data_IF_308182234762
#
_entry.id   IF_308182234762
#
_cell.length_a   1.000
_cell.length_b   1.000
_cell.length_c   1.000
_cell.angle_alpha   90.00
_cell.angle_beta   90.00
_cell.angle_gamma   90.00
#
_symmetry.space_group_name_H-M   'P 1'
#
loop_
_entity.id
_entity.type
_entity.pdbx_description
1 polymer ?
#
# COMPACT_ATOMS: atom_id res chain seq x y z
N UNK A 1 12.16 4.19 0.24
CA UNK A 1 11.18 4.27 1.10
C UNK A 1 11.01 5.36 2.33
N UNK A 2 12.00 4.82 3.26
CA UNK A 2 12.67 5.33 4.68
C UNK A 2 13.23 6.99 4.05
N UNK A 3 13.82 7.28 3.47
CA UNK A 3 14.70 8.36 2.62
C UNK A 3 13.60 9.49 2.07
N UNK A 4 13.10 8.62 1.16
CA UNK A 4 11.35 9.20 0.22
C UNK A 4 10.50 10.18 1.22
N UNK A 5 10.72 9.65 2.27
CA UNK A 5 9.33 9.60 3.33
C UNK A 5 10.75 10.73 4.32
N UNK A 6 11.46 10.81 4.89
CA UNK A 6 12.80 12.20 5.56
C UNK A 6 12.78 13.18 4.38
N UNK A 7 13.09 13.53 3.62
CA UNK A 7 13.40 14.42 2.48
C UNK A 7 11.88 14.87 2.31
N UNK A 8 10.81 14.03 2.16
CA UNK A 8 9.49 14.85 2.00
C UNK A 8 8.81 15.66 3.51
N UNK A 9 9.94 15.07 4.59
CA UNK A 9 9.11 15.49 6.02
C UNK A 9 10.14 16.89 6.21
N UNK A 10 11.03 17.22 5.25
CA UNK A 10 11.58 18.46 5.67
C UNK A 10 12.27 18.43 6.94
N UNK A 11 13.00 17.51 7.52
CA UNK A 11 13.83 17.11 8.60
C UNK A 11 13.07 16.63 9.91
N UNK A 12 11.72 17.27 10.04
CA UNK A 12 11.05 17.00 10.74
C UNK A 12 10.47 15.54 11.40
N UNK A 13 10.85 14.51 10.76
CA UNK A 13 10.39 13.27 10.82
C UNK A 13 10.99 12.54 11.77
N UNK A 14 10.89 11.62 12.97
CA UNK A 14 11.08 10.84 13.49
C UNK A 14 11.74 9.61 13.09
N UNK A 15 12.62 9.54 12.98
CA UNK A 15 13.50 8.83 12.25
C UNK A 15 13.59 7.43 12.37
N UNK A 16 12.93 6.96 13.75
CA UNK A 16 12.74 5.63 14.02
C UNK A 16 11.24 4.79 14.00
N UNK A 17 10.35 6.34 13.97
CA UNK A 17 9.00 5.96 13.64
C UNK A 17 8.67 5.83 12.21
N UNK A 18 9.20 6.62 11.12
CA UNK A 18 9.80 6.14 9.97
C UNK A 18 10.32 4.87 9.29
N UNK A 19 11.15 4.46 10.17
CA UNK A 19 12.27 3.23 9.39
C UNK A 19 10.81 1.71 10.14
N UNK A 20 10.41 2.03 11.29
CA UNK A 20 9.29 1.15 11.76
C UNK A 20 8.51 0.85 10.44
N UNK A 21 7.52 1.89 10.53
CA UNK A 21 6.49 2.19 9.70
C UNK A 21 7.01 1.57 8.18
N UNK A 22 7.96 1.91 7.68
CA UNK A 22 8.50 1.64 6.41
C UNK A 22 8.73 -0.11 5.96
N UNK A 23 9.37 -0.46 7.25
CA UNK A 23 9.89 -2.10 7.25
C UNK A 23 8.83 -2.91 7.54
N UNK A 24 7.89 -2.48 7.95
CA UNK A 24 6.45 -3.42 8.54
C UNK A 24 5.45 -3.33 7.29
N UNK A 25 5.23 -2.16 6.24
CA UNK A 25 4.28 -1.92 5.42
C UNK A 25 4.26 -2.81 4.37
N UNK A 26 4.95 -4.00 4.22
CA UNK A 26 4.79 -4.97 2.89
C UNK A 26 3.79 -6.01 4.00
N UNK A 27 3.77 -6.28 5.00
CA UNK A 27 3.29 -7.15 6.26
C UNK A 27 1.84 -6.71 6.13
N UNK A 28 1.80 -5.61 6.63
CA UNK A 28 0.57 -4.99 6.92
C UNK A 28 -0.75 -4.85 5.29
N UNK A 29 0.38 -4.82 4.34
CA UNK A 29 -0.55 -4.91 3.19
C UNK A 29 -0.75 -6.10 2.37
N UNK A 30 0.16 -6.62 2.75
CA UNK A 30 -0.36 -8.54 2.87
C UNK A 30 -1.67 -9.08 3.46
N UNK A 31 -1.96 -8.52 4.89
CA UNK A 31 -2.89 -8.79 5.45
C UNK A 31 -3.89 -8.20 4.70
N UNK A 32 -4.21 -7.23 4.55
CA UNK A 32 -5.41 -6.28 4.15
C UNK A 32 -5.50 -7.27 2.49
N UNK A 33 -4.17 -7.86 1.64
CA UNK A 33 -4.93 -9.02 0.66
C UNK A 33 -5.59 -9.88 1.30
N UNK A 34 -5.11 -10.44 2.53
CA UNK A 34 -5.38 -11.93 3.12
C UNK A 34 -7.09 -11.95 3.62
N UNK A 35 -7.69 -9.94 3.58
CA UNK A 35 -8.64 -10.00 4.13
C UNK A 35 -9.84 -9.65 2.55
N UNK A 36 -8.52 -10.25 1.85
CA UNK A 36 -10.00 -9.72 0.64
C UNK A 36 -10.08 -8.64 -0.37
N UNK A 37 -9.08 -7.60 0.24
CA UNK A 37 -9.15 -6.41 -0.42
C UNK A 37 -8.27 -6.26 -1.86
N UNK A 38 -8.91 -5.89 -3.16
CA UNK A 38 -8.76 -6.41 -4.63
C UNK A 38 -7.74 -5.03 -4.47
N UNK A 39 -6.76 -5.36 -4.66
CA UNK A 39 -5.84 -4.68 -5.76
C UNK A 39 -5.42 -4.54 -6.95
N UNK A 40 -5.29 -3.78 -7.96
CA UNK A 40 -5.38 -3.89 -9.43
C UNK A 40 -4.11 -4.61 -9.66
N UNK A 41 -4.12 -5.40 -10.85
CA UNK A 41 -2.95 -6.37 -10.75
C UNK A 41 -2.69 -5.72 -12.83
N UNK A 42 -1.59 -6.08 -13.63
CA UNK A 42 -1.24 -6.21 -14.89
C UNK A 42 -0.52 -7.62 -15.55
N UNK A 43 -0.83 -7.80 -16.28
CA UNK A 43 0.01 -8.87 -16.89
C UNK A 43 1.34 -7.96 -17.85
N UNK A 44 3.11 -8.69 -17.23
CA UNK A 44 3.68 -8.32 -17.97
C UNK A 44 4.01 -8.44 -19.28
N UNK A 45 5.05 -8.35 -19.91
CA UNK A 45 5.66 -8.46 -21.16
C UNK A 45 5.74 -10.20 -21.08
N UNK A 46 6.19 -10.62 -19.97
CA UNK A 46 6.66 -12.19 -19.99
C UNK A 46 5.12 -12.99 -19.70
N UNK A 47 4.08 -12.52 -19.58
CA UNK A 47 2.57 -13.26 -18.89
C UNK A 47 2.63 -13.53 -18.32
N UNK A 48 3.67 -12.67 -16.93
CA UNK A 48 3.54 -13.20 -15.29
C UNK A 48 2.58 -11.94 -15.00
N UNK A 49 1.77 -12.53 -14.13
CA UNK A 49 0.38 -11.38 -13.42
C UNK A 49 1.69 -10.75 -12.45
N UNK A 50 1.01 -9.75 -12.19
CA UNK A 50 2.02 -8.88 -10.99
C UNK A 50 1.02 -7.35 -10.39
N UNK A 51 1.27 -7.13 -9.48
CA UNK A 51 0.64 -5.79 -8.99
C UNK A 51 0.61 -4.73 -9.52
N UNK A 52 -0.20 -3.86 -10.02
CA UNK A 52 -0.33 -2.48 -10.45
C UNK A 52 0.27 -1.85 -9.85
N UNK A 53 1.64 -0.67 -9.77
CA UNK A 53 2.00 -0.03 -8.71
C UNK A 53 2.18 1.43 -9.52
N UNK A 54 1.08 2.01 -8.77
CA UNK A 54 1.83 3.56 -9.29
C UNK A 54 2.71 4.33 -8.43
N UNK A 55 3.03 5.70 -9.00
CA UNK A 55 3.97 6.52 -8.17
C UNK A 55 3.29 8.22 -8.77
N UNK A 56 3.98 8.59 -6.82
CA UNK A 56 3.08 9.80 -6.22
C UNK A 56 4.07 11.23 -6.43
N UNK A 57 3.97 11.89 -6.13
CA UNK A 57 4.94 13.11 -5.75
C UNK A 57 5.70 12.53 -4.33
N UNK A 58 7.45 13.01 -4.01
CA UNK A 58 8.17 12.08 -2.96
C UNK A 58 8.69 11.06 -3.39
N UNK A 59 7.88 10.26 -4.09
CA UNK A 59 8.41 9.41 -4.17
C UNK A 59 9.68 8.78 -5.58
N UNK A 60 10.55 8.19 -5.05
CA UNK A 60 11.41 7.69 -5.86
C UNK A 60 11.16 6.30 -6.79
N UNK A 61 10.35 5.41 -6.54
CA UNK A 61 9.99 4.61 -7.17
C UNK A 61 8.65 3.97 -6.79
N UNK A 62 8.11 3.05 -7.75
CA UNK A 62 6.38 3.22 -7.75
C UNK A 62 6.24 1.61 -7.10
N UNK A 63 5.93 2.09 -5.88
CA UNK A 63 5.47 1.53 -5.00
C UNK A 63 4.16 1.76 -4.30
N UNK A 64 3.17 2.16 -4.79
CA UNK A 64 1.64 2.79 -4.52
C UNK A 64 0.54 1.49 -4.91
N UNK A 65 -0.28 0.83 -4.03
CA UNK A 65 -0.68 0.02 -4.80
C UNK A 65 -2.10 0.95 -4.76
N UNK A 66 -3.33 0.31 -5.62
CA UNK A 66 -4.45 0.95 -5.53
C UNK A 66 -5.40 -0.23 -6.13
N UNK A 67 -6.71 0.61 -5.78
CA UNK A 67 -8.06 0.03 -6.50
C UNK A 67 -8.87 0.95 -7.59
N UNK A 68 -8.84 0.70 -8.72
CA UNK A 68 -8.64 1.91 -9.66
C UNK A 68 -8.57 3.70 -9.15
N UNK A 69 -9.51 3.99 -8.74
CA UNK A 69 -9.53 5.92 -8.42
C UNK A 69 -9.60 5.73 -7.24
N UNK A 70 -10.13 4.49 -6.49
CA UNK A 70 -10.99 4.62 -5.28
C UNK A 70 -11.04 3.52 -4.25
N UNK A 71 -9.26 3.19 -3.89
CA UNK A 71 -8.70 2.10 -2.85
C UNK A 71 -9.18 2.50 -1.59
N UNK A 72 -9.65 3.76 -1.12
CA UNK A 72 -10.24 3.58 0.51
C UNK A 72 -11.07 3.21 0.10
N UNK A 73 -12.65 3.09 -0.67
CA UNK A 73 -13.38 2.93 -0.85
C UNK A 73 -13.46 1.05 -0.39
N UNK A 74 -12.31 0.79 -1.34
CA UNK A 74 -12.22 -1.06 -1.29
C UNK A 74 -11.59 -1.29 -0.19
N UNK A 75 -10.73 -0.92 0.41
CA UNK A 75 -10.29 -0.55 1.92
C UNK A 75 -11.25 -1.13 2.95
N UNK A 76 -11.90 -0.17 3.10
CA UNK A 76 -13.12 0.22 4.16
C UNK A 76 -14.12 -0.55 3.60
N UNK A 77 -14.48 -1.18 3.07
CA UNK A 77 -16.12 -1.63 2.44
C UNK A 77 -15.50 -3.33 3.04
N UNK A 78 -14.38 -3.83 2.37
CA UNK A 78 -13.80 -4.95 2.96
C UNK A 78 -13.86 -5.21 4.11
N UNK A 79 -13.01 -4.30 5.15
CA UNK A 79 -12.78 -4.49 6.50
C UNK A 79 -13.82 -4.25 7.40
N UNK A 80 -14.80 -3.83 6.57
CA UNK A 80 -16.52 -3.38 7.77
C UNK A 80 -16.68 -4.78 6.88
N UNK A 81 -17.25 -5.64 5.78
CA UNK A 81 -17.72 -6.58 6.19
C UNK A 81 -17.13 -7.59 6.32
N UNK A 82 -15.76 -7.82 6.86
CA UNK A 82 -15.13 -8.93 7.73
C UNK A 82 -15.27 -8.35 9.40
N UNK A 83 -15.63 -7.65 9.27
CA UNK A 83 -16.02 -7.51 10.65
C UNK A 83 -17.79 -7.74 11.45
N UNK A 84 -17.93 -7.25 9.91
CA UNK A 84 -19.65 -7.78 10.48
C UNK A 84 -20.18 -9.15 10.49
N UNK A 85 -19.26 -9.80 9.62
CA UNK A 85 -19.31 -11.45 9.77
C UNK A 85 -18.59 -12.13 10.84
N UNK A 86 -17.94 -11.44 11.11
CA UNK A 86 -17.30 -11.58 12.43
C UNK A 86 -17.54 -11.46 13.95
N UNK A 87 -18.85 -11.41 14.48
CA UNK A 87 -19.34 -10.42 15.59
C UNK A 87 -19.54 -10.82 17.23
#
# INVERSE_FOLDING_TARGET
>A
HVEDTLIAGAGLCDRHAVEFVASNARSCVQWLIDQGVLFDTQVQPNGEESYHLTREGGHSHRRILHAADATGKEVETTLVSQAQSHP
#
